data_IF_069502688152
#
_entry.id   IF_069502688152
#
_cell.length_a   1.000
_cell.length_b   1.000
_cell.length_c   1.000
_cell.angle_alpha   90.00
_cell.angle_beta   90.00
_cell.angle_gamma   90.00
#
_symmetry.space_group_name_H-M   'P 1'
#
loop_
_entity.id
_entity.type
_entity.pdbx_description
1 polymer ?
#
# COMPACT_ATOMS: atom_id res chain seq x y z
N UNK A 1 -3.36 -18.26 7.29
CA UNK A 1 -2.97 -17.68 5.49
C UNK A 1 -1.43 -18.75 6.04
N UNK A 2 -1.52 -18.56 5.12
CA UNK A 2 0.36 -19.47 4.97
C UNK A 2 1.20 -18.34 4.27
N UNK A 3 0.70 -17.10 4.15
CA UNK A 3 1.61 -16.23 3.47
C UNK A 3 2.35 -14.69 3.98
N UNK A 4 2.21 -15.23 5.03
CA UNK A 4 2.89 -14.20 6.44
C UNK A 4 4.03 -14.83 7.33
N UNK A 5 5.14 -14.39 6.52
CA UNK A 5 6.57 -15.08 7.81
C UNK A 5 6.58 -13.94 9.04
N UNK A 6 6.61 -13.57 10.24
CA UNK A 6 7.23 -12.98 11.01
C UNK A 6 8.62 -13.10 11.64
N UNK A 7 9.13 -12.27 11.73
CA UNK A 7 10.21 -12.21 12.38
C UNK A 7 10.58 -11.30 13.55
N UNK A 8 11.76 -11.55 14.57
CA UNK A 8 12.46 -10.18 15.36
C UNK A 8 13.74 -10.16 14.72
N UNK A 9 14.05 -8.67 14.90
CA UNK A 9 15.22 -8.02 13.63
C UNK A 9 16.19 -7.40 15.03
N UNK A 10 17.46 -7.62 15.28
CA UNK A 10 18.18 -6.29 15.88
C UNK A 10 18.66 -5.17 14.98
N UNK A 11 18.22 -3.89 15.34
CA UNK A 11 18.97 -2.92 14.83
C UNK A 11 20.63 -3.11 15.35
N UNK A 12 21.47 -3.41 14.22
CA UNK A 12 22.69 -3.00 14.67
C UNK A 12 23.56 -1.71 14.08
N UNK A 13 22.73 -0.54 15.24
CA UNK A 13 23.24 0.50 16.05
C UNK A 13 24.68 0.13 16.45
N UNK A 14 25.75 0.73 16.81
CA UNK A 14 26.84 0.51 17.39
C UNK A 14 26.72 0.77 18.55
N UNK A 15 25.83 0.53 19.44
CA UNK A 15 25.57 1.37 21.00
C UNK A 15 24.64 0.25 21.45
N UNK A 16 25.32 0.13 22.50
CA UNK A 16 24.77 -0.72 23.39
C UNK A 16 23.29 -1.83 23.71
N UNK A 17 22.39 -0.29 23.35
CA UNK A 17 20.93 -0.74 23.36
C UNK A 17 20.47 -1.55 22.62
N UNK A 18 20.13 -3.16 22.28
CA UNK A 18 19.30 -3.99 21.91
C UNK A 18 18.13 -3.61 21.71
N UNK A 19 17.40 -2.40 20.93
CA UNK A 19 15.98 -2.88 20.11
C UNK A 19 15.85 -3.66 19.33
N UNK A 20 15.48 -5.09 19.75
CA UNK A 20 14.38 -5.41 19.32
C UNK A 20 13.12 -5.34 18.16
N UNK A 21 13.19 -5.20 17.35
CA UNK A 21 12.08 -4.91 16.36
C UNK A 21 11.41 -5.65 15.96
N UNK A 22 10.19 -6.26 15.13
CA UNK A 22 9.43 -7.19 14.90
C UNK A 22 9.11 -6.49 13.05
N UNK A 23 8.98 -7.39 12.61
CA UNK A 23 8.77 -7.46 11.00
C UNK A 23 7.67 -8.65 10.66
N UNK A 24 7.42 -7.77 9.73
CA UNK A 24 6.41 -8.93 8.52
C UNK A 24 6.25 -8.97 7.19
N UNK A 25 7.11 -10.36 7.03
CA UNK A 25 6.97 -10.27 4.77
C UNK A 25 5.27 -11.12 4.83
N UNK A 26 4.93 -10.22 3.63
CA UNK A 26 4.20 -10.96 3.06
C UNK A 26 4.19 -11.38 2.05
N UNK A 27 4.32 -12.73 1.34
CA UNK A 27 4.24 -12.85 0.29
C UNK A 27 3.48 -13.31 -0.41
N UNK A 28 3.16 -12.61 -1.93
CA UNK A 28 1.87 -12.99 -2.59
C UNK A 28 2.07 -14.37 -3.20
N UNK A 29 0.68 -15.24 -2.87
CA UNK A 29 0.69 -16.15 -3.80
C UNK A 29 0.86 -16.13 -5.00
N UNK A 30 1.56 -16.89 -5.99
CA UNK A 30 1.97 -17.27 -7.33
C UNK A 30 0.57 -18.25 -7.54
N UNK A 31 -0.37 -18.10 -8.63
CA UNK A 31 -0.94 -18.54 -9.27
C UNK A 31 0.32 -18.96 -10.85
N UNK A 32 0.18 -20.11 -11.27
CA UNK A 32 0.78 -20.89 -12.07
C UNK A 32 0.73 -20.13 -13.70
N UNK A 33 -0.14 -19.10 -13.96
CA UNK A 33 -0.41 -18.58 -15.19
C UNK A 33 0.13 -17.10 -14.85
N UNK A 34 0.71 -16.73 -14.21
CA UNK A 34 1.77 -15.12 -13.43
C UNK A 34 2.87 -15.44 -14.64
N UNK A 35 3.07 -15.35 -15.69
CA UNK A 35 4.38 -14.78 -16.34
C UNK A 35 4.85 -13.67 -15.73
N UNK A 36 6.45 -14.03 -15.41
CA UNK A 36 7.50 -12.81 -14.85
C UNK A 36 7.54 -11.50 -14.81
N UNK A 37 6.13 -11.07 -15.82
CA UNK A 37 6.17 -9.93 -16.37
C UNK A 37 6.41 -8.30 -15.91
N UNK A 38 5.44 -8.84 -14.48
CA UNK A 38 4.81 -7.58 -13.24
C UNK A 38 5.06 -7.47 -11.70
N UNK A 39 6.06 -8.51 -11.70
CA UNK A 39 6.30 -8.14 -10.27
C UNK A 39 8.12 -7.53 -10.10
N UNK A 40 8.92 -8.12 -11.64
CA UNK A 40 9.93 -7.82 -11.78
C UNK A 40 10.68 -8.93 -11.34
N UNK A 41 12.27 -9.03 -12.03
CA UNK A 41 13.21 -10.38 -12.01
C UNK A 41 13.40 -10.32 -10.12
N UNK A 42 13.92 -9.30 -9.64
CA UNK A 42 14.67 -9.60 -8.07
C UNK A 42 13.49 -9.31 -6.78
N UNK A 43 12.11 -9.21 -6.91
CA UNK A 43 11.19 -9.68 -6.43
C UNK A 43 10.47 -10.90 -6.65
N UNK A 44 10.77 -11.52 -7.69
CA UNK A 44 10.26 -12.82 -8.02
C UNK A 44 10.84 -14.01 -7.50
N UNK A 45 12.40 -13.74 -7.60
CA UNK A 45 13.60 -14.45 -6.92
C UNK A 45 13.70 -13.80 -5.68
N UNK A 46 12.75 -13.16 -5.13
CA UNK A 46 12.80 -13.17 -3.40
C UNK A 46 12.18 -13.76 -2.79
N UNK A 47 10.78 -14.02 -3.19
CA UNK A 47 9.90 -14.87 -2.95
C UNK A 47 10.05 -16.00 -3.42
N UNK A 48 11.05 -16.62 -4.41
CA UNK A 48 11.18 -17.81 -4.23
C UNK A 48 12.15 -18.63 -3.37
N UNK A 49 13.31 -17.69 -2.83
CA UNK A 49 14.26 -17.80 -1.85
C UNK A 49 13.48 -17.61 -0.88
N UNK A 50 12.29 -17.04 -0.19
CA UNK A 50 11.92 -17.02 0.95
C UNK A 50 11.24 -18.31 1.38
N UNK A 51 10.76 -19.04 0.06
CA UNK A 51 9.66 -20.23 0.59
C UNK A 51 10.15 -21.52 0.16
N UNK A 52 11.14 -21.78 -0.91
CA UNK A 52 11.81 -23.12 -1.38
C UNK A 52 13.45 -22.80 -0.30
N UNK A 53 14.02 -22.07 -0.16
CA UNK A 53 15.45 -22.15 0.23
C UNK A 53 15.90 -21.26 1.69
N UNK A 54 15.05 -21.00 1.93
CA UNK A 54 14.95 -20.37 3.31
C UNK A 54 14.16 -21.47 4.64
N UNK A 55 15.25 -21.67 5.38
CA UNK A 55 15.11 -22.80 6.86
C UNK A 55 15.05 -21.86 7.81
N UNK A 56 13.88 -22.29 9.02
CA UNK A 56 13.46 -21.99 10.23
C UNK A 56 15.27 -21.12 10.74
N UNK A 57 15.86 -19.81 11.71
CA UNK A 57 16.93 -19.58 11.83
C UNK A 57 17.37 -19.42 10.84
N UNK A 58 17.36 -19.05 9.68
CA UNK A 58 18.18 -18.50 9.05
C UNK A 58 18.40 -17.04 8.83
N UNK A 59 19.35 -16.19 8.81
CA UNK A 59 19.74 -14.81 8.88
C UNK A 59 18.97 -14.13 7.26
N UNK A 60 18.61 -13.07 7.57
CA UNK A 60 17.97 -12.11 6.71
C UNK A 60 18.76 -10.95 6.53
N UNK A 61 19.00 -10.13 5.66
CA UNK A 61 19.84 -8.96 6.09
C UNK A 61 18.85 -7.94 5.21
N UNK A 62 18.01 -7.02 6.21
CA UNK A 62 17.13 -6.03 5.87
C UNK A 62 17.48 -4.60 4.98
N UNK A 63 17.67 -4.00 4.06
CA UNK A 63 18.15 -2.82 4.03
C UNK A 63 16.84 -2.07 3.91
N UNK A 64 16.63 -0.43 4.31
CA UNK A 64 15.11 -0.08 3.92
C UNK A 64 15.30 0.24 2.89
N UNK A 65 14.40 0.60 1.93
CA UNK A 65 13.92 0.85 0.80
C UNK A 65 14.35 2.55 0.65
N UNK A 66 14.60 2.73 -0.93
CA UNK A 66 14.99 4.25 -0.86
C UNK A 66 13.53 5.27 -0.92
N UNK A 67 12.30 4.49 -1.25
CA UNK A 67 11.32 5.14 -1.68
C UNK A 67 11.07 5.64 0.20
N UNK A 68 11.01 6.68 0.12
CA UNK A 68 10.26 7.79 1.32
C UNK A 68 9.25 8.55 1.07
N UNK A 69 7.96 8.42 1.40
CA UNK A 69 6.90 9.15 1.22
C UNK A 69 7.32 10.95 0.92
N UNK A 70 7.47 11.29 0.12
CA UNK A 70 7.50 12.85 0.25
C UNK A 70 6.32 13.72 -0.30
N UNK A 71 5.63 14.32 0.06
CA UNK A 71 4.60 15.09 -0.62
C UNK A 71 5.42 16.60 -0.92
N UNK A 72 5.39 16.76 -2.25
CA UNK A 72 6.05 18.00 -3.26
C UNK A 72 4.70 18.60 -3.58
N UNK A 73 3.64 18.78 -3.54
CA UNK A 73 2.45 19.33 -4.00
C UNK A 73 2.37 20.37 -3.72
N UNK A 74 2.14 21.11 -4.40
CA UNK A 74 1.84 22.98 -4.40
C UNK A 74 0.68 23.72 -3.29
N UNK A 75 0.35 22.63 -2.85
CA UNK A 75 -1.20 22.82 -1.97
C UNK A 75 -1.19 22.27 -0.47
N UNK A 76 -0.52 23.18 0.17
CA UNK A 76 -0.44 22.95 1.51
C UNK A 76 -1.21 24.28 2.39
N UNK A 77 -1.90 23.27 3.73
CA UNK A 77 -1.31 21.96 4.03
C UNK A 77 -2.31 20.97 4.00
N UNK A 78 -2.02 20.06 3.69
CA UNK A 78 -2.65 18.64 3.07
C UNK A 78 -3.89 18.53 4.21
N UNK A 79 -5.38 18.38 3.37
CA UNK A 79 -5.97 18.10 4.56
C UNK A 79 -7.01 17.00 4.04
N UNK A 80 -6.80 16.82 2.98
CA UNK A 80 -7.46 15.36 2.19
C UNK A 80 -6.87 14.19 2.25
N UNK A 81 -6.47 12.60 2.23
CA UNK A 81 -5.59 12.01 1.62
C UNK A 81 -6.42 11.16 0.92
N UNK A 82 -6.08 10.47 -0.24
CA UNK A 82 -6.77 9.19 -0.88
C UNK A 82 -5.71 8.59 -0.77
N UNK A 83 -5.80 7.20 -0.59
CA UNK A 83 -5.07 5.73 -0.86
C UNK A 83 -5.61 5.05 -2.06
N UNK A 84 -4.72 4.61 -2.98
CA UNK A 84 -5.57 3.77 -3.78
C UNK A 84 -4.60 2.62 -3.43
N UNK A 85 -4.61 1.13 -2.85
CA UNK A 85 -4.30 0.29 -2.82
C UNK A 85 -4.70 -0.97 -3.94
N UNK A 86 -3.93 -1.29 -4.08
CA UNK A 86 -4.29 -2.87 -5.52
C UNK A 86 -3.13 -4.02 -4.70
N UNK A 87 -3.59 -5.19 -4.37
CA UNK A 87 -3.36 -6.51 -3.93
C UNK A 87 -2.86 -6.02 -2.58
N UNK A 88 -1.45 -6.67 -2.54
CA UNK A 88 -0.60 -6.14 -1.56
C UNK A 88 -0.40 -4.80 -0.83
N UNK A 89 -0.67 -4.02 -1.99
CA UNK A 89 -0.08 -2.43 -1.85
C UNK A 89 -1.02 -2.14 -0.36
N UNK A 90 -2.27 -2.72 -0.02
CA UNK A 90 -2.61 -1.91 1.29
C UNK A 90 -1.82 -2.17 2.63
N UNK A 91 -0.93 -2.85 2.74
CA UNK A 91 0.23 -2.92 3.73
C UNK A 91 0.89 -1.77 4.46
N UNK A 92 1.45 -1.38 3.26
CA UNK A 92 2.34 0.42 3.81
C UNK A 92 1.15 1.43 3.68
N UNK A 93 0.30 1.23 3.18
CA UNK A 93 -1.21 2.23 3.54
C UNK A 93 -1.78 2.31 4.85
N UNK A 94 -1.43 0.54 5.31
CA UNK A 94 -2.29 0.59 6.75
C UNK A 94 -1.16 1.57 7.85
N UNK A 95 -0.02 0.90 7.42
CA UNK A 95 1.45 1.76 8.36
C UNK A 95 0.82 3.37 8.05
N UNK A 96 0.45 4.09 6.71
CA UNK A 96 0.34 5.23 7.06
C UNK A 96 -1.05 5.78 7.78
N UNK A 97 -1.61 5.26 7.32
CA UNK A 97 -3.06 5.03 8.54
C UNK A 97 -3.19 5.67 9.88
N UNK A 98 -2.08 4.49 10.77
CA UNK A 98 -1.20 4.52 11.76
C UNK A 98 -0.99 5.81 12.27
N UNK A 99 -0.26 6.46 11.19
CA UNK A 99 0.14 7.55 11.54
C UNK A 99 -0.65 8.86 11.62
N UNK A 100 -1.62 8.56 10.59
CA UNK A 100 -2.47 10.15 9.74
C UNK A 100 -3.73 10.39 10.69
N UNK A 101 -4.43 9.21 11.28
CA UNK A 101 -5.41 9.06 11.60
C UNK A 101 -5.43 9.78 13.16
N UNK A 102 -4.83 9.63 14.29
CA UNK A 102 -5.16 9.87 15.55
C UNK A 102 -5.29 11.39 15.42
N UNK A 103 -5.86 12.11 16.63
CA UNK A 103 -5.94 13.49 16.17
C UNK A 103 -4.45 13.95 16.76
N UNK A 104 -4.27 14.96 16.04
CA UNK A 104 -3.45 16.23 16.53
C UNK A 104 -2.48 15.14 15.66
N UNK A 105 -1.77 14.56 15.08
CA UNK A 105 -0.72 14.08 14.62
C UNK A 105 -0.26 14.83 13.11
N UNK A 106 -1.81 15.15 12.22
CA UNK A 106 -1.67 15.93 11.31
C UNK A 106 -2.43 16.73 10.77
N UNK A 107 -2.64 17.93 9.75
CA UNK A 107 -3.76 18.46 8.88
C UNK A 107 -4.73 18.02 8.55
N UNK A 108 -4.46 16.30 7.99
CA UNK A 108 -5.71 15.72 7.44
C UNK A 108 -6.85 15.73 8.47
N UNK A 109 -7.63 16.09 7.82
CA UNK A 109 -9.48 15.71 8.47
C UNK A 109 -9.80 14.62 7.66
N UNK A 110 -9.71 13.95 6.72
CA UNK A 110 -10.55 13.18 5.87
C UNK A 110 -9.46 11.88 5.14
N UNK A 111 -9.63 10.62 5.13
CA UNK A 111 -9.28 9.80 4.53
C UNK A 111 -9.74 8.97 3.74
N UNK A 112 -9.46 8.64 2.09
CA UNK A 112 -10.43 7.89 1.71
C UNK A 112 -9.68 6.94 1.79
N UNK A 113 -9.77 5.31 1.51
CA UNK A 113 -8.96 4.07 0.98
C UNK A 113 -9.98 3.66 -0.32
N UNK A 114 -9.30 3.54 -1.23
CA UNK A 114 -9.89 2.39 -2.11
C UNK A 114 -8.87 1.36 -2.36
N UNK A 115 -9.70 0.00 -1.96
CA UNK A 115 -8.38 -1.22 -1.86
C UNK A 115 -9.13 -1.95 -2.95
N UNK A 116 -8.49 -1.86 -4.07
CA UNK A 116 -8.77 -3.43 -5.62
C UNK A 116 -7.76 -4.20 -5.10
N UNK A 117 -8.91 -5.18 -4.92
CA UNK A 117 -7.99 -6.97 -5.54
C UNK A 117 -8.51 -7.80 -6.64
N UNK A 118 -8.23 -8.97 -6.99
CA UNK A 118 -8.75 -9.32 -8.14
C UNK A 118 -9.48 -10.50 -7.60
N UNK A 119 -9.28 -10.92 -6.17
CA UNK A 119 -10.28 -11.73 -5.85
C UNK A 119 -10.64 -11.64 -4.15
N UNK A 120 -12.28 -12.03 -4.03
CA UNK A 120 -12.15 -11.11 -2.39
C UNK A 120 -11.18 -12.10 -0.86
N UNK A 121 -11.25 -13.34 -1.48
CA UNK A 121 -10.23 -13.80 -0.55
C UNK A 121 -8.57 -13.03 -0.83
N UNK A 122 -8.32 -12.34 -1.62
CA UNK A 122 -7.42 -11.39 -1.36
C UNK A 122 -7.27 -10.24 -0.25
N UNK A 123 -8.49 -10.18 -0.22
CA UNK A 123 -8.94 -9.03 1.17
C UNK A 123 -8.46 -9.73 2.49
N UNK A 124 -8.53 -11.05 3.31
CA UNK A 124 -8.43 -11.62 4.16
C UNK A 124 -7.07 -11.22 4.30
N UNK A 125 -5.81 -10.71 3.71
CA UNK A 125 -4.29 -10.51 4.34
C UNK A 125 -4.21 -9.40 4.95
N UNK A 126 -5.65 -8.38 5.50
CA UNK A 126 -5.56 -7.04 6.52
C UNK A 126 -6.60 -6.58 6.31
N UNK A 127 -8.12 -7.51 6.31
CA UNK A 127 -9.03 -6.98 6.64
C UNK A 127 -9.72 -6.43 7.96
N UNK A 128 -9.70 -7.40 8.55
CA UNK A 128 -9.55 -7.25 9.95
C UNK A 128 -8.98 -6.10 10.31
N UNK A 129 -7.86 -5.59 10.70
CA UNK A 129 -6.86 -4.42 11.11
C UNK A 129 -6.91 -3.07 10.61
N UNK A 130 -7.46 -3.64 9.51
CA UNK A 130 -8.45 -2.25 8.49
C UNK A 130 -9.57 -1.63 9.31
N UNK A 131 -10.67 -3.00 9.42
CA UNK A 131 -12.18 -2.51 10.13
C UNK A 131 -11.87 -2.25 11.70
N UNK A 132 -11.04 -2.48 12.15
CA UNK A 132 -9.86 -2.40 13.17
C UNK A 132 -9.71 -0.51 13.26
N UNK A 133 -8.99 -0.07 12.28
CA UNK A 133 -8.69 1.38 12.21
C UNK A 133 -10.53 2.39 11.69
N UNK A 134 -10.94 1.59 10.94
CA UNK A 134 -11.97 2.27 10.63
C UNK A 134 -13.09 2.74 11.75
N UNK A 135 -13.18 1.24 12.34
CA UNK A 135 -14.05 1.19 13.76
C UNK A 135 -13.79 2.49 14.71
N UNK A 136 -12.19 2.76 15.19
CA UNK A 136 -11.82 3.79 15.81
C UNK A 136 -11.59 5.49 15.49
N UNK A 137 -11.65 5.58 13.83
CA UNK A 137 -11.97 7.00 13.22
C UNK A 137 -13.18 6.77 11.90
N UNK A 138 -14.17 6.62 12.58
CA UNK A 138 -15.49 6.15 11.39
C UNK A 138 -15.46 7.60 11.22
N UNK A 139 -15.12 8.93 11.74
CA UNK A 139 -15.89 9.96 10.74
C UNK A 139 -14.58 10.67 9.90
N UNK A 140 -13.24 9.94 9.87
CA UNK A 140 -11.96 10.35 9.55
C UNK A 140 -12.08 9.65 8.37
N UNK A 141 -11.83 8.06 8.39
CA UNK A 141 -11.71 7.33 7.59
C UNK A 141 -13.08 6.75 6.89
N UNK A 142 -12.55 6.73 5.75
CA UNK A 142 -13.83 5.88 4.68
C UNK A 142 -12.82 4.71 4.05
N UNK A 143 -13.43 3.52 4.01
CA UNK A 143 -12.42 2.41 3.20
C UNK A 143 -13.85 1.96 2.01
N UNK A 144 -13.28 1.74 0.96
CA UNK A 144 -14.10 0.83 0.17
C UNK A 144 -13.28 -0.08 -0.35
N UNK A 145 -13.71 -1.32 -0.54
CA UNK A 145 -13.04 -2.80 -0.95
C UNK A 145 -13.78 -3.06 -2.28
N UNK A 146 -13.09 -3.33 -3.19
CA UNK A 146 -13.92 -3.53 -5.20
C UNK A 146 -12.61 -4.72 -5.74
N UNK A 147 -13.88 -6.02 -5.87
CA UNK A 147 -12.74 -6.43 -6.77
C UNK A 147 -12.69 -6.19 -8.27
N UNK A 148 -11.76 -5.95 -8.72
CA UNK A 148 -11.43 -5.92 -10.17
C UNK A 148 -9.69 -6.31 -10.33
N UNK A 149 -9.75 -6.72 -11.86
CA UNK A 149 -8.43 -7.31 -12.05
C UNK A 149 -7.52 -6.03 -13.16
N UNK A 150 -7.19 -5.21 -12.49
CA UNK A 150 -6.33 -3.67 -12.37
C UNK A 150 -5.27 -4.19 -13.48
N UNK A 151 -4.93 -5.42 -13.87
CA UNK A 151 -3.27 -6.08 -14.58
C UNK A 151 -4.42 -5.53 -15.93
N UNK A 152 -5.51 -6.08 -16.63
CA UNK A 152 -6.22 -6.35 -17.43
C UNK A 152 -6.88 -4.86 -17.93
N UNK A 153 -7.22 -3.92 -17.12
CA UNK A 153 -8.61 -2.91 -16.56
C UNK A 153 -7.85 -1.76 -16.22
N UNK A 154 -8.25 -0.89 -16.28
CA UNK A 154 -7.71 0.53 -15.94
C UNK A 154 -8.95 1.08 -14.74
N UNK A 155 -8.93 1.77 -14.03
CA UNK A 155 -9.37 2.23 -13.01
C UNK A 155 -10.66 3.11 -13.68
N UNK A 156 -10.71 3.55 -14.73
CA UNK A 156 -11.80 3.84 -15.51
C UNK A 156 -12.78 2.92 -16.31
N UNK A 157 -12.23 2.07 -16.41
CA UNK A 157 -13.12 1.22 -16.80
C UNK A 157 -14.23 0.49 -16.39
N UNK A 158 -14.31 0.76 -15.05
CA UNK A 158 -15.18 0.22 -14.17
C UNK A 158 -15.72 1.35 -13.17
N UNK A 159 -16.93 1.34 -13.54
CA UNK A 159 -18.09 2.64 -12.62
C UNK A 159 -17.84 2.52 -11.40
N UNK A 160 -17.96 1.53 -10.58
CA UNK A 160 -17.80 1.47 -9.51
C UNK A 160 -16.28 1.99 -8.26
N UNK A 161 -15.40 1.87 -9.37
CA UNK A 161 -14.28 2.11 -9.09
C UNK A 161 -14.05 3.62 -9.17
N UNK A 162 -14.31 4.17 -10.38
CA UNK A 162 -14.58 5.48 -10.77
C UNK A 162 -15.15 6.15 -10.09
N UNK A 163 -16.31 5.85 -9.58
CA UNK A 163 -16.99 6.89 -8.28
C UNK A 163 -16.65 6.66 -7.00
N UNK A 164 -15.40 5.73 -6.95
CA UNK A 164 -15.15 5.82 -5.45
C UNK A 164 -14.00 6.82 -5.02
N UNK A 165 -12.99 7.01 -6.49
CA UNK A 165 -12.08 8.24 -6.65
C UNK A 165 -12.73 9.45 -6.39
N UNK A 166 -12.70 10.63 -5.19
CA UNK A 166 -13.26 11.85 -5.48
C UNK A 166 -12.39 12.92 -6.56
N UNK A 167 -13.06 13.93 -6.51
CA UNK A 167 -12.77 14.96 -7.68
C UNK A 167 -11.62 15.83 -7.21
N UNK A 168 -10.71 16.28 -7.66
CA UNK A 168 -9.50 17.17 -7.22
C UNK A 168 -10.23 18.21 -6.27
N UNK A 169 -9.91 18.31 -5.53
CA UNK A 169 -9.66 19.73 -4.82
C UNK A 169 -8.48 20.23 -3.69
N UNK A 170 -7.93 21.49 -3.70
CA UNK A 170 -6.61 22.00 -3.19
C UNK A 170 -7.09 21.37 -2.01
N UNK A 171 -5.50 20.68 -1.77
CA UNK A 171 -5.49 20.24 -0.41
C UNK A 171 -5.57 18.69 -0.11
N UNK A 172 -5.91 17.96 -1.52
CA UNK A 172 -6.03 16.81 -1.65
C UNK A 172 -4.46 16.35 -2.04
N UNK A 173 -4.07 15.17 -1.55
CA UNK A 173 -2.88 14.31 -1.73
C UNK A 173 -3.68 13.06 -2.49
N UNK A 174 -3.02 12.15 -3.10
CA UNK A 174 -3.52 10.88 -3.72
C UNK A 174 -1.77 9.73 -3.36
N UNK A 175 -1.60 9.07 -3.00
CA UNK A 175 -0.96 8.27 -2.85
C UNK A 175 -1.52 6.59 -3.46
N UNK A 176 -0.54 6.17 -3.65
CA UNK A 176 -0.55 4.73 -4.96
C UNK A 176 0.05 3.86 -4.86
N UNK A 177 -0.77 2.18 -4.26
CA UNK A 177 0.64 1.31 -3.74
C UNK A 177 -0.09 -0.18 -4.42
N UNK A 178 0.90 -0.51 -4.89
CA UNK A 178 0.78 -2.05 -6.14
C UNK A 178 2.07 -1.91 -6.75
N UNK A 179 1.60 -2.52 -7.46
CA UNK A 179 2.59 -3.23 -8.91
C UNK A 179 2.46 -2.16 -9.81
N UNK A 180 3.97 -1.63 -9.70
CA UNK A 180 4.52 -0.40 -10.51
C UNK A 180 3.78 -0.04 -12.04
N UNK A 181 3.19 -1.25 -12.64
CA UNK A 181 2.82 -1.16 -14.18
C UNK A 181 1.26 -0.56 -13.26
N UNK A 182 0.59 -1.36 -12.71
CA UNK A 182 -1.13 -0.52 -11.94
C UNK A 182 -0.57 0.60 -11.66
N UNK A 183 0.33 1.14 -10.55
CA UNK A 183 0.54 2.50 -10.13
C UNK A 183 0.63 3.59 -11.35
N UNK A 184 1.87 3.58 -12.19
CA UNK A 184 1.61 4.12 -13.33
C UNK A 184 1.01 4.46 -14.04
N UNK A 185 -0.09 3.54 -14.18
CA UNK A 185 -1.42 3.55 -15.14
C UNK A 185 -2.29 4.15 -14.63
N UNK A 186 -2.82 4.29 -12.98
CA UNK A 186 -3.38 4.97 -12.29
C UNK A 186 -2.85 6.27 -11.81
N UNK A 187 -1.97 6.68 -12.21
CA UNK A 187 -1.11 7.91 -11.78
C UNK A 187 -1.96 8.68 -13.41
N UNK A 188 -1.49 8.01 -14.62
CA UNK A 188 -2.15 8.64 -15.24
C UNK A 188 -3.18 8.67 -15.34
N UNK A 189 -3.98 7.72 -15.20
CA UNK A 189 -5.36 8.23 -14.88
C UNK A 189 -5.97 9.46 -14.09
N UNK A 190 -5.23 9.39 -12.85
CA UNK A 190 -5.20 10.72 -11.91
C UNK A 190 -4.97 11.84 -12.54
N UNK A 191 -4.11 12.07 -13.45
CA UNK A 191 -3.75 13.07 -13.87
C UNK A 191 -4.53 13.80 -14.85
N UNK A 192 -5.51 12.74 -15.78
CA UNK A 192 -6.46 12.82 -16.11
C UNK A 192 -7.55 13.49 -16.40
N UNK A 193 -8.04 13.05 -14.98
CA UNK A 193 -9.26 13.51 -14.04
C UNK A 193 -8.70 14.70 -13.22
N UNK A 194 -7.66 15.11 -13.65
CA UNK A 194 -7.64 17.21 -13.17
C UNK A 194 -6.15 17.00 -11.63
N UNK A 195 -6.02 15.97 -11.43
CA UNK A 195 -5.00 15.87 -9.78
C UNK A 195 -3.31 16.37 -10.53
N UNK A 196 -3.04 17.37 -9.69
CA UNK A 196 -1.62 17.61 -10.23
C UNK A 196 -0.57 16.86 -10.37
N UNK A 197 0.21 16.77 -10.53
CA UNK A 197 1.17 15.28 -11.11
C UNK A 197 2.00 15.41 -9.27
N UNK A 198 1.87 16.71 -8.77
CA UNK A 198 3.15 17.01 -7.85
C UNK A 198 1.75 16.21 -6.29
N UNK A 199 0.64 16.28 -6.89
CA UNK A 199 -0.03 15.91 -5.63
C UNK A 199 -0.17 14.84 -5.63
N UNK A 200 0.59 13.66 -6.36
CA UNK A 200 0.19 11.86 -6.89
C UNK A 200 1.86 11.38 -6.19
N UNK A 201 1.32 10.21 -5.03
CA UNK A 201 2.36 10.31 -4.53
C UNK A 201 2.48 8.06 -4.90
N UNK A 202 3.89 7.76 -5.68
CA UNK A 202 3.32 6.17 -6.03
C UNK A 202 4.53 5.62 -4.40
N UNK A 203 3.96 4.74 -4.04
CA UNK A 203 4.72 3.94 -2.49
C UNK A 203 4.58 2.41 -3.46
#
# INVERSE_FOLDING_TARGET
SDSTAKGDFYVYLGDRSRRTGTFSILAPQRNSDDEDGDMGFDEANFIRVLREDKFVNDELALRPGPSKLEYRGQFLPVTKMIFIAYGVGIVPILQQLKAVLPEGSSSVVQVDVLWVAETRDDFDIIEDQLEAEFLKYPSKLRVQMKVDNLRFNTLADNSKIESAIPDFSPGTMAVLSGPSGVSLRSRSYLVQRGYPDDCICIL
#
